data_IF_994151421353
#
_entry.id   IF_994151421353
#
_cell.length_a   1.000
_cell.length_b   1.000
_cell.length_c   1.000
_cell.angle_alpha   90.00
_cell.angle_beta   90.00
_cell.angle_gamma   90.00
#
_symmetry.space_group_name_H-M   'P 1'
#
loop_
_entity.id
_entity.type
_entity.pdbx_description
1 polymer ?
#
# COMPACT_ATOMS: atom_id res chain seq x y z
N UNK A 1 0.65 11.47 7.02
CA UNK A 1 1.49 10.45 7.10
C UNK A 1 2.57 10.64 6.05
N UNK A 2 1.74 10.68 4.81
CA UNK A 2 2.79 10.52 3.84
C UNK A 2 3.13 12.40 3.45
N UNK A 3 4.49 12.53 2.93
CA UNK A 3 5.04 14.29 2.48
C UNK A 3 4.16 14.52 1.49
N UNK A 4 3.86 13.96 0.70
CA UNK A 4 3.19 14.00 -0.66
C UNK A 4 1.93 13.34 -1.13
N UNK A 5 1.40 13.98 -1.44
CA UNK A 5 -0.22 12.87 -1.14
C UNK A 5 -0.31 12.34 -2.77
N UNK A 6 0.28 13.01 -3.79
CA UNK A 6 0.24 12.18 -5.09
C UNK A 6 1.23 10.65 -5.35
N UNK A 7 0.38 9.37 -4.95
CA UNK A 7 1.56 8.21 -5.43
C UNK A 7 2.04 7.94 -6.44
N UNK A 8 2.09 8.86 -7.72
CA UNK A 8 2.64 8.95 -9.06
C UNK A 8 3.53 9.47 -8.84
N UNK A 9 4.01 10.34 -8.17
CA UNK A 9 5.75 10.90 -7.59
C UNK A 9 6.63 10.22 -7.15
N UNK A 10 7.64 9.38 -8.29
CA UNK A 10 8.39 7.70 -7.92
C UNK A 10 9.20 8.56 -6.53
N UNK A 11 9.67 9.66 -7.05
CA UNK A 11 10.88 10.43 -6.38
C UNK A 11 10.62 10.58 -4.96
N UNK A 12 8.92 10.98 -4.42
CA UNK A 12 8.90 11.23 -3.46
C UNK A 12 7.93 9.74 -2.51
N UNK A 13 7.79 8.95 -3.03
CA UNK A 13 6.75 7.87 -2.89
C UNK A 13 7.01 7.00 -1.05
N UNK A 14 8.50 7.24 -0.94
CA UNK A 14 8.81 7.07 0.34
C UNK A 14 9.03 8.02 1.50
N UNK A 15 8.69 9.17 1.06
CA UNK A 15 8.75 10.42 1.94
C UNK A 15 8.12 10.08 2.92
N UNK A 16 7.64 10.17 3.91
CA UNK A 16 6.88 10.24 5.15
C UNK A 16 7.38 11.32 6.10
N UNK A 17 6.42 11.54 6.85
CA UNK A 17 6.65 12.59 8.37
C UNK A 17 7.37 11.45 9.11
N UNK A 18 8.14 12.21 10.18
CA UNK A 18 8.47 11.31 11.16
C UNK A 18 7.78 11.01 12.18
N UNK A 19 6.79 11.51 12.23
CA UNK A 19 5.56 11.84 13.69
C UNK A 19 4.42 12.70 13.02
N UNK A 20 3.12 12.21 13.50
CA UNK A 20 1.97 12.34 13.38
C UNK A 20 1.77 13.55 13.97
N UNK A 21 1.11 15.11 13.32
CA UNK A 21 0.80 15.87 13.46
C UNK A 21 -0.57 16.24 14.69
N UNK A 22 -1.42 14.86 14.72
CA UNK A 22 -2.33 15.10 15.84
C UNK A 22 -2.19 14.32 16.98
N UNK A 23 -1.29 12.97 16.69
CA UNK A 23 -0.91 12.23 17.79
C UNK A 23 0.34 12.01 18.42
N UNK A 24 1.08 12.85 17.55
CA UNK A 24 2.59 12.68 17.60
C UNK A 24 3.35 11.56 17.74
N UNK A 25 2.34 10.46 17.28
CA UNK A 25 3.28 8.92 17.37
C UNK A 25 4.02 9.04 16.15
N UNK A 26 5.70 8.04 16.71
CA UNK A 26 6.61 8.06 15.83
C UNK A 26 6.05 7.09 14.90
N UNK A 27 5.99 6.91 13.19
CA UNK A 27 5.41 6.46 12.34
C UNK A 27 6.16 4.91 11.74
N UNK A 28 7.41 5.39 12.70
CA UNK A 28 8.89 4.53 12.21
C UNK A 28 9.07 4.23 13.87
N UNK A 29 8.54 3.25 14.28
CA UNK A 29 8.57 2.54 15.85
C UNK A 29 10.18 1.97 15.76
N UNK A 30 10.92 1.08 14.90
CA UNK A 30 12.30 0.43 14.18
C UNK A 30 13.04 0.94 13.42
N UNK A 31 14.44 1.12 12.81
CA UNK A 31 15.08 1.18 12.00
C UNK A 31 14.51 0.24 11.31
N UNK A 32 14.18 0.20 10.11
CA UNK A 32 13.10 -1.37 8.96
C UNK A 32 11.46 -1.30 9.33
N UNK A 33 10.94 -0.81 10.24
CA UNK A 33 9.48 -1.67 10.21
C UNK A 33 8.59 -1.30 8.81
N UNK A 34 9.28 -0.81 7.99
CA UNK A 34 8.21 -1.24 6.72
C UNK A 34 9.24 -2.35 6.02
N UNK A 35 9.86 -3.12 6.69
CA UNK A 35 9.97 -4.72 5.89
C UNK A 35 9.24 -5.35 5.53
N UNK A 36 8.40 -5.71 7.15
CA UNK A 36 6.90 -6.42 6.56
C UNK A 36 5.74 -5.98 6.09
N UNK A 37 5.69 -4.26 5.94
CA UNK A 37 4.98 -4.09 5.03
C UNK A 37 5.01 -4.32 3.45
N UNK A 38 6.19 -4.64 3.16
CA UNK A 38 6.87 -4.95 1.79
C UNK A 38 6.12 -6.53 1.54
N UNK A 39 6.05 -7.22 2.64
CA UNK A 39 4.97 -8.84 2.29
C UNK A 39 3.81 -8.55 2.06
N UNK A 40 3.28 -7.74 3.06
CA UNK A 40 1.69 -6.90 2.64
C UNK A 40 1.53 -6.99 1.28
N UNK A 41 2.88 -6.21 0.40
CA UNK A 41 2.53 -5.57 -0.90
C UNK A 41 2.45 -7.03 -2.02
N UNK A 42 3.33 -8.09 -1.68
CA UNK A 42 3.08 -9.81 -2.12
C UNK A 42 1.83 -9.73 -1.72
N UNK A 43 0.87 -10.22 -0.95
CA UNK A 43 -0.26 -10.42 -0.75
C UNK A 43 -1.56 -9.45 -1.74
N UNK A 44 -1.23 -8.24 -1.43
CA UNK A 44 -2.17 -7.16 -2.10
C UNK A 44 -2.00 -7.18 -3.64
N UNK A 45 -0.78 -7.39 -4.50
CA UNK A 45 -0.03 -7.53 -5.59
C UNK A 45 -0.99 -8.72 -6.09
N UNK A 46 -1.49 -10.22 -5.24
CA UNK A 46 -1.85 -11.25 -5.90
C UNK A 46 -3.45 -10.79 -5.87
N UNK A 47 -3.85 -9.84 -4.57
CA UNK A 47 -5.36 -9.95 -4.96
C UNK A 47 -5.55 -9.05 -5.98
N UNK A 48 -4.65 -8.15 -6.55
CA UNK A 48 -4.82 -6.96 -7.30
C UNK A 48 -4.90 -8.03 -8.68
N UNK A 49 -4.20 -8.74 -8.89
CA UNK A 49 -3.64 -9.52 -10.02
C UNK A 49 -4.82 -10.72 -10.54
N UNK A 50 -5.23 -11.20 -9.30
CA UNK A 50 -6.32 -12.07 -9.40
C UNK A 50 -7.61 -11.42 -10.28
N UNK A 51 -7.93 -10.39 -9.46
CA UNK A 51 -9.14 -9.39 -9.78
C UNK A 51 -8.71 -9.05 -10.92
N UNK A 52 -7.97 -8.50 -11.74
CA UNK A 52 -7.46 -8.24 -13.35
C UNK A 52 -7.86 -9.38 -14.24
N UNK A 53 -7.26 -10.38 -13.44
CA UNK A 53 -7.42 -12.12 -14.48
C UNK A 53 -8.68 -12.13 -14.48
N UNK A 54 -9.22 -12.24 -13.57
CA UNK A 54 -11.25 -12.46 -13.53
C UNK A 54 -11.77 -11.29 -14.19
N UNK A 55 -11.46 -10.42 -14.11
CA UNK A 55 -12.10 -9.37 -15.65
C UNK A 55 -11.75 -9.24 -16.91
N UNK A 56 -10.60 -9.46 -17.01
CA UNK A 56 -9.75 -9.89 -17.98
C UNK A 56 -10.25 -10.47 -19.45
N UNK A 57 -9.74 -12.08 -18.40
CA UNK A 57 -10.65 -13.37 -18.99
C UNK A 57 -11.91 -13.83 -18.83
N UNK A 58 -12.76 -13.62 -17.68
CA UNK A 58 -14.22 -14.26 -17.45
C UNK A 58 -15.60 -13.05 -18.29
N UNK A 59 -14.57 -11.76 -17.98
CA UNK A 59 -16.01 -10.28 -18.29
C UNK A 59 -15.64 -9.87 -19.46
N UNK A 60 -14.26 -9.89 -20.10
CA UNK A 60 -14.11 -9.43 -21.52
C UNK A 60 -13.81 -10.47 -22.55
N UNK A 61 -13.52 -11.28 -21.77
CA UNK A 61 -13.18 -12.87 -23.06
C UNK A 61 -12.02 -12.39 -23.56
N UNK A 62 -11.12 -12.16 -22.78
CA UNK A 62 -9.53 -11.98 -23.47
C UNK A 62 -9.28 -13.08 -23.40
N UNK A 63 -8.19 -13.39 -24.39
CA UNK A 63 -7.36 -14.75 -24.54
C UNK A 63 -6.12 -14.85 -23.52
N UNK A 64 -5.65 -15.72 -22.83
CA UNK A 64 -4.41 -16.20 -21.43
C UNK A 64 -3.29 -14.94 -21.90
N UNK A 65 -2.76 -15.02 -23.55
CA UNK A 65 -1.67 -14.06 -23.41
C UNK A 65 -1.65 -12.84 -23.27
N UNK A 66 -3.26 -11.64 -23.80
CA UNK A 66 -3.96 -10.35 -23.55
C UNK A 66 -4.13 -10.68 -22.07
N UNK A 67 -4.88 -11.72 -21.27
CA UNK A 67 -5.12 -11.25 -19.77
C UNK A 67 -3.77 -11.14 -19.28
N UNK A 68 -2.53 -12.09 -19.07
CA UNK A 68 -1.14 -11.91 -18.87
C UNK A 68 -0.36 -10.55 -19.24
N UNK A 69 -0.66 -10.06 -20.31
CA UNK A 69 -0.24 -8.77 -20.94
C UNK A 69 -0.83 -7.75 -19.62
N UNK A 70 -2.26 -7.76 -19.43
CA UNK A 70 -3.17 -6.69 -18.65
C UNK A 70 -2.69 -7.16 -17.19
N UNK A 71 -2.68 -8.44 -17.10
CA UNK A 71 -1.84 -8.15 -15.19
C UNK A 71 -0.80 -7.10 -15.16
N UNK A 72 0.29 -7.64 -15.96
CA UNK A 72 1.79 -6.94 -16.11
C UNK A 72 1.61 -5.20 -16.09
N UNK A 73 0.81 -4.71 -17.22
CA UNK A 73 0.27 -3.43 -17.00
C UNK A 73 -0.45 -3.38 -15.80
N UNK A 74 -1.15 -3.77 -15.48
CA UNK A 74 -2.06 -3.08 -13.93
C UNK A 74 -0.71 -3.33 -13.31
N UNK A 75 -0.58 -3.83 -12.81
CA UNK A 75 0.58 -4.36 -11.76
C UNK A 75 1.68 -2.97 -11.98
N UNK A 76 2.32 -2.74 -13.24
CA UNK A 76 3.16 -1.59 -13.33
C UNK A 76 2.15 -0.20 -12.51
N UNK A 77 1.69 0.00 -13.44
CA UNK A 77 0.20 1.15 -13.50
C UNK A 77 0.04 1.27 -11.99
N UNK A 78 0.05 -0.01 -10.74
CA UNK A 78 -0.73 0.25 -9.52
C UNK A 78 0.42 0.18 -8.81
N UNK A 79 1.59 -0.33 -9.29
CA UNK A 79 2.92 -0.53 -8.01
C UNK A 79 3.08 0.68 -6.71
N UNK A 80 2.70 2.10 -7.01
CA UNK A 80 2.73 3.02 -6.08
C UNK A 80 1.65 3.13 -5.49
N UNK A 81 0.57 2.56 -5.65
CA UNK A 81 -0.88 2.55 -5.00
C UNK A 81 -0.78 1.21 -4.13
N UNK A 82 -0.28 -0.10 -4.77
CA UNK A 82 0.05 -0.85 -3.72
C UNK A 82 1.20 -0.82 -2.66
N UNK A 83 2.22 0.13 -2.92
CA UNK A 83 3.28 0.32 -2.05
C UNK A 83 2.87 1.27 -0.83
N UNK A 84 2.09 2.05 -0.91
CA UNK A 84 1.01 2.88 0.05
C UNK A 84 0.28 2.58 0.55
N UNK A 85 -0.75 1.08 -0.05
CA UNK A 85 -1.89 0.55 0.70
C UNK A 85 -0.94 -0.55 1.60
N UNK A 86 -0.12 -1.14 1.17
CA UNK A 86 0.38 -1.64 2.50
C UNK A 86 1.23 -1.43 3.28
N UNK A 87 1.67 -0.33 3.38
CA UNK A 87 2.50 0.32 4.44
C UNK A 87 0.95 1.01 5.60
N UNK A 88 0.22 1.47 4.91
CA UNK A 88 -1.34 2.10 5.59
C UNK A 88 -1.97 0.92 6.16
N UNK A 89 -1.92 -0.52 5.65
CA UNK A 89 -2.53 -2.04 6.64
C UNK A 89 -1.34 -2.15 7.28
N UNK A 90 -0.29 -2.27 6.85
CA UNK A 90 0.58 -2.51 8.20
C UNK A 90 0.61 -1.48 9.49
N UNK A 91 0.69 -0.14 9.04
CA UNK A 91 0.41 0.51 9.99
C UNK A 91 -0.63 0.46 11.04
N UNK A 92 -2.06 -0.05 10.07
CA UNK A 92 -3.34 -0.33 10.73
C UNK A 92 -3.53 -1.48 11.38
N UNK A 93 -2.18 -2.33 11.42
CA UNK A 93 -2.68 -4.08 12.90
C UNK A 93 -1.52 -3.52 13.29
N UNK A 94 -0.87 -2.61 13.91
CA UNK A 94 -0.13 -2.31 14.77
C UNK A 94 -0.47 -0.80 15.36
N UNK A 95 -0.75 -0.24 15.21
CA UNK A 95 -1.83 1.22 15.70
C UNK A 95 -3.21 1.11 15.17
N UNK A 96 -4.52 0.64 16.23
CA UNK A 96 -5.41 0.96 17.03
C UNK A 96 -6.00 2.06 16.70
N UNK A 97 -6.87 2.69 15.77
CA UNK A 97 -7.46 3.99 15.68
C UNK A 97 -8.12 4.24 17.27
N UNK A 98 -7.76 4.67 18.19
CA UNK A 98 -8.34 4.77 19.04
C UNK A 98 -9.43 6.10 18.97
N UNK A 99 -10.74 6.50 18.83
CA UNK A 99 -11.08 8.00 18.70
C UNK A 99 -11.48 8.55 19.77
N UNK A 100 -10.93 9.77 20.31
CA UNK A 100 -10.77 10.76 20.97
C UNK A 100 -9.06 10.43 22.37
N UNK A 101 -8.44 9.09 21.67
CA UNK A 101 -7.23 9.54 22.22
C UNK A 101 -6.34 10.24 22.04
N UNK A 102 -6.09 11.48 22.06
CA UNK A 102 -5.41 12.70 22.91
C UNK A 102 -4.16 11.97 23.22
N UNK A 103 -2.80 11.59 22.89
CA UNK A 103 -2.16 11.62 23.87
C UNK A 103 -2.40 10.45 24.78
N UNK A 104 -1.51 9.15 24.60
CA UNK A 104 -1.37 8.05 26.22
C UNK A 104 0.05 7.31 25.01
N UNK A 105 1.08 7.73 25.46
CA UNK A 105 2.34 6.71 25.56
C UNK A 105 2.16 5.35 25.97
N UNK A 106 2.84 4.27 25.19
CA UNK A 106 3.86 3.10 25.56
C UNK A 106 4.92 3.19 24.51
#
# INVERSE_FOLDING_TARGET
MYKESNPYKLGSIFKMQERCSHCQTKYKIEPSFFYGAMYVSYAVGVAFSTAVFIIAHYFLGAGLLVSFFAIIGALIILMPIITRLSRNIWINFFFSYKKGASSKSL
#
